data_IF_827300748399
#
_entry.id   IF_827300748399
#
_cell.length_a   1.000
_cell.length_b   1.000
_cell.length_c   1.000
_cell.angle_alpha   90.00
_cell.angle_beta   90.00
_cell.angle_gamma   90.00
#
_symmetry.space_group_name_H-M   'P 1'
#
loop_
_entity.id
_entity.type
_entity.pdbx_description
1 polymer ?
#
# COMPACT_ATOMS: atom_id res chain seq x y z
N UNK A 1 21.44 22.50 7.51
CA UNK A 1 21.56 21.20 7.96
C UNK A 1 22.91 20.94 8.67
N UNK A 2 22.41 20.89 9.97
CA UNK A 2 24.37 20.95 10.41
C UNK A 2 25.13 19.54 10.63
N UNK A 3 26.22 19.98 10.46
CA UNK A 3 27.39 18.75 9.83
C UNK A 3 27.08 18.13 11.24
N UNK A 4 26.73 18.51 12.52
CA UNK A 4 26.59 17.79 13.41
C UNK A 4 25.50 16.83 13.43
N UNK A 5 24.11 16.99 12.76
CA UNK A 5 23.43 16.06 12.90
C UNK A 5 23.27 15.04 11.97
N UNK A 6 24.11 15.06 10.73
CA UNK A 6 24.71 14.05 9.67
C UNK A 6 25.49 13.08 10.43
N UNK A 7 26.57 13.29 11.53
CA UNK A 7 28.03 12.74 12.22
C UNK A 7 27.20 11.49 12.93
N UNK A 8 25.56 12.25 14.16
CA UNK A 8 24.86 11.37 15.14
C UNK A 8 24.19 10.11 14.45
N UNK A 9 23.28 10.41 12.77
CA UNK A 9 22.79 9.70 11.97
C UNK A 9 23.47 9.01 11.39
N UNK A 10 24.90 8.89 11.41
CA UNK A 10 25.66 7.86 10.50
C UNK A 10 25.71 6.78 11.61
N UNK A 11 25.94 7.31 13.34
CA UNK A 11 26.64 6.33 14.01
C UNK A 11 25.27 5.53 14.14
N UNK A 12 24.23 5.87 14.39
CA UNK A 12 22.74 5.19 14.94
C UNK A 12 22.57 4.30 13.80
N UNK A 13 22.73 4.53 12.49
CA UNK A 13 22.86 3.92 11.18
C UNK A 13 23.56 2.36 11.60
N UNK A 14 25.10 2.67 12.01
CA UNK A 14 26.06 1.49 11.91
C UNK A 14 25.40 1.13 13.35
N UNK A 15 24.83 1.55 14.33
CA UNK A 15 24.72 0.71 15.15
C UNK A 15 23.29 -0.45 15.34
N UNK A 16 22.32 0.38 14.86
CA UNK A 16 21.04 -0.90 14.08
C UNK A 16 21.76 -1.35 13.10
N UNK A 17 22.95 -1.48 12.63
CA UNK A 17 23.14 -2.16 11.08
C UNK A 17 24.24 -3.57 12.25
N UNK A 18 24.96 -3.07 12.96
CA UNK A 18 25.63 -3.96 13.51
C UNK A 18 24.40 -4.80 14.46
N UNK A 19 23.10 -4.33 14.94
CA UNK A 19 22.12 -5.26 15.80
C UNK A 19 21.19 -5.68 14.95
N UNK A 20 21.44 -5.75 13.80
CA UNK A 20 20.62 -6.32 12.77
C UNK A 20 21.27 -7.97 12.21
N UNK A 21 22.95 -7.55 12.29
CA UNK A 21 23.75 -8.29 11.78
C UNK A 21 23.85 -9.35 12.83
N UNK A 22 23.75 -9.20 14.12
CA UNK A 22 24.05 -10.13 15.35
C UNK A 22 22.74 -10.84 15.38
N UNK A 23 21.75 -10.17 15.19
CA UNK A 23 20.19 -11.14 14.87
C UNK A 23 20.02 -11.68 13.68
N UNK A 24 20.83 -11.54 12.47
CA UNK A 24 20.80 -12.73 11.39
C UNK A 24 21.74 -13.66 12.26
N UNK A 25 23.09 -13.69 12.61
CA UNK A 25 23.78 -14.39 12.91
C UNK A 25 22.80 -15.36 13.94
N UNK A 26 22.87 -14.90 14.96
CA UNK A 26 21.82 -15.87 15.91
C UNK A 26 20.89 -16.57 15.12
N UNK A 27 19.96 -16.40 14.02
CA UNK A 27 19.08 -16.74 13.48
C UNK A 27 19.63 -17.93 12.58
N UNK A 28 20.73 -17.94 12.01
CA UNK A 28 21.56 -18.89 11.22
C UNK A 28 22.12 -19.72 12.27
N UNK A 29 22.38 -19.35 13.24
CA UNK A 29 22.95 -20.57 14.52
C UNK A 29 21.91 -21.18 15.20
N UNK A 30 21.11 -20.93 15.06
CA UNK A 30 19.92 -21.54 15.49
C UNK A 30 19.32 -22.54 14.56
N UNK A 31 19.07 -22.19 13.18
CA UNK A 31 18.93 -22.81 12.04
C UNK A 31 19.75 -24.28 11.91
N UNK A 32 21.01 -23.79 11.80
CA UNK A 32 22.11 -24.75 12.24
C UNK A 32 22.04 -25.79 13.27
N UNK A 33 21.77 -25.26 14.61
CA UNK A 33 21.41 -26.23 15.82
C UNK A 33 19.95 -26.87 15.53
N UNK A 34 19.03 -26.85 14.18
CA UNK A 34 17.91 -26.92 14.15
C UNK A 34 17.74 -28.18 13.20
N UNK A 35 19.03 -28.35 12.18
CA UNK A 35 19.67 -29.70 11.68
C UNK A 35 18.73 -29.59 10.14
N UNK A 36 17.86 -28.48 9.83
CA UNK A 36 16.95 -27.93 9.13
C UNK A 36 18.03 -27.77 7.62
N UNK A 37 18.69 -26.81 7.65
CA UNK A 37 19.77 -26.39 6.36
C UNK A 37 20.72 -26.59 6.50
N UNK A 38 21.70 -27.25 5.77
CA UNK A 38 22.83 -27.69 5.12
C UNK A 38 23.69 -25.63 5.39
N UNK A 39 24.78 -25.77 6.45
CA UNK A 39 25.14 -24.37 6.64
C UNK A 39 25.99 -24.10 5.41
N UNK A 40 25.89 -25.05 4.54
CA UNK A 40 27.23 -24.33 3.26
C UNK A 40 26.42 -23.96 1.62
N UNK A 41 24.89 -23.83 2.02
CA UNK A 41 23.89 -23.36 1.12
C UNK A 41 23.71 -22.48 1.50
N UNK A 42 24.21 -21.62 3.05
CA UNK A 42 23.12 -20.17 3.03
C UNK A 42 24.09 -18.96 2.24
N UNK A 43 23.51 -18.82 1.17
CA UNK A 43 23.92 -17.58 0.94
C UNK A 43 22.86 -16.40 1.27
N UNK A 44 23.95 -15.36 1.75
CA UNK A 44 22.99 -14.12 2.45
C UNK A 44 23.25 -12.86 1.34
N UNK A 45 22.23 -12.71 0.51
CA UNK A 45 22.46 -11.88 -0.44
C UNK A 45 21.55 -10.66 0.18
N UNK A 46 23.09 -9.87 0.00
CA UNK A 46 22.27 -7.96 0.25
C UNK A 46 21.59 -7.96 -1.04
N UNK A 47 20.35 -7.86 -0.82
CA UNK A 47 19.21 -7.18 -1.31
C UNK A 47 19.21 -5.69 -1.52
N UNK A 48 20.14 -5.11 -2.24
CA UNK A 48 20.14 -3.56 -2.03
C UNK A 48 18.67 -3.00 -2.50
N UNK A 49 17.83 -2.46 -1.48
CA UNK A 49 16.77 -2.28 -1.56
C UNK A 49 16.67 -1.02 -2.81
N UNK A 50 16.01 -0.66 -3.43
CA UNK A 50 16.11 0.11 -4.25
C UNK A 50 15.57 1.76 -3.20
N UNK A 51 16.36 2.32 -3.30
CA UNK A 51 16.27 3.47 -2.26
C UNK A 51 15.21 4.75 -2.96
N UNK A 52 13.98 4.51 -2.80
CA UNK A 52 12.83 5.42 -3.57
C UNK A 52 13.34 6.61 -3.34
N UNK A 53 13.41 7.47 -3.90
CA UNK A 53 13.46 9.24 -3.48
C UNK A 53 11.80 9.64 -2.76
N UNK A 54 12.14 10.24 -1.70
CA UNK A 54 11.08 10.64 -1.54
C UNK A 54 10.12 11.75 -2.18
N UNK A 55 10.34 12.29 -2.97
CA UNK A 55 9.71 12.78 -4.04
C UNK A 55 8.44 11.77 -4.92
N UNK A 56 9.37 10.19 -5.27
CA UNK A 56 8.53 9.35 -6.17
C UNK A 56 7.77 8.69 -5.10
N UNK A 57 7.86 8.99 -3.35
CA UNK A 57 7.20 7.88 -2.66
C UNK A 57 6.24 8.83 -2.59
N UNK A 58 6.01 10.27 -2.71
CA UNK A 58 5.14 11.33 -2.25
C UNK A 58 4.29 11.27 -3.75
N UNK A 59 4.43 11.11 -5.10
CA UNK A 59 3.85 10.58 -6.22
C UNK A 59 3.06 9.74 -6.44
N UNK A 60 3.51 8.72 -6.11
CA UNK A 60 2.95 7.46 -5.95
C UNK A 60 1.93 7.57 -4.92
N UNK A 61 2.08 7.80 -3.63
CA UNK A 61 0.70 8.69 -2.82
C UNK A 61 -0.02 9.37 -3.50
N UNK A 62 0.29 10.33 -4.09
CA UNK A 62 -0.75 11.29 -4.68
C UNK A 62 -1.56 10.31 -6.60
N UNK A 63 -0.95 9.89 -6.93
CA UNK A 63 -1.64 8.74 -7.75
C UNK A 63 -2.44 7.85 -6.92
N UNK A 64 -2.07 7.04 -5.96
CA UNK A 64 -3.23 6.21 -5.42
C UNK A 64 -4.07 6.88 -4.79
N UNK A 65 -4.14 8.05 -4.39
CA UNK A 65 -5.35 8.90 -4.24
C UNK A 65 -6.18 9.35 -5.10
N UNK A 66 -5.65 9.62 -6.58
CA UNK A 66 -6.40 9.93 -7.26
C UNK A 66 -7.04 8.77 -8.52
N UNK A 67 -6.80 7.48 -8.40
CA UNK A 67 -7.20 6.62 -8.76
C UNK A 67 -8.33 6.06 -8.03
N UNK A 68 -7.69 5.80 -6.39
CA UNK A 68 -9.18 6.12 -5.17
C UNK A 68 -10.27 6.60 -5.66
N UNK A 69 -10.08 8.01 -5.86
CA UNK A 69 -10.81 9.29 -5.82
C UNK A 69 -11.75 8.82 -7.88
N UNK A 70 -11.33 8.82 -8.36
CA UNK A 70 -11.66 8.03 -9.80
C UNK A 70 -12.71 6.64 -9.23
N UNK A 71 -12.26 5.61 -8.57
CA UNK A 71 -12.77 4.70 -8.44
C UNK A 71 -14.49 4.93 -7.51
N UNK A 72 -14.24 6.08 -6.66
CA UNK A 72 -15.58 6.05 -6.39
C UNK A 72 -16.41 7.58 -7.20
N UNK A 73 -16.16 7.99 -7.90
CA UNK A 73 -16.64 8.65 -8.61
C UNK A 73 -17.04 7.87 -9.71
N UNK A 74 -16.33 7.05 -10.39
CA UNK A 74 -17.13 5.96 -11.07
C UNK A 74 -18.43 4.47 -10.71
N UNK A 75 -18.30 4.34 -9.23
CA UNK A 75 -18.84 3.93 -8.35
C UNK A 75 -20.46 4.67 -8.44
N UNK A 76 -20.53 6.29 -8.40
CA UNK A 76 -21.64 6.91 -8.26
C UNK A 76 -22.21 6.60 -9.23
N UNK A 77 -21.98 6.17 -10.56
CA UNK A 77 -23.19 5.54 -10.89
C UNK A 77 -23.86 4.49 -10.94
N UNK A 78 -23.50 3.77 -9.84
CA UNK A 78 -24.41 2.29 -9.80
C UNK A 78 -25.31 2.91 -7.92
N UNK A 79 -24.89 3.88 -7.67
CA UNK A 79 -24.96 4.14 -6.51
C UNK A 79 -26.35 5.76 -6.87
N UNK A 80 -27.44 5.75 -5.87
CA UNK A 80 -27.93 6.54 -5.70
C UNK A 80 -27.73 7.91 -4.60
N UNK A 81 -27.78 9.02 -4.97
CA UNK A 81 -27.84 9.70 -3.80
C UNK A 81 -29.26 10.23 -3.59
N UNK A 82 -29.58 9.38 -2.29
CA UNK A 82 -31.00 9.84 -1.46
C UNK A 82 -30.68 11.87 -1.63
N UNK A 83 -32.03 12.07 -1.62
CA UNK A 83 -32.43 13.91 -1.95
C UNK A 83 -31.32 14.74 -0.95
N UNK A 84 -30.83 15.15 -2.16
CA UNK A 84 -29.69 17.04 -1.71
C UNK A 84 -28.59 16.66 -1.81
N UNK A 85 -27.93 16.26 -2.93
CA UNK A 85 -26.66 16.26 -3.15
C UNK A 85 -25.84 17.77 -2.86
N UNK A 86 -25.94 18.20 -1.83
CA UNK A 86 -24.96 19.56 -1.35
C UNK A 86 -23.81 18.85 -1.67
N UNK A 87 -22.95 19.74 -2.52
CA UNK A 87 -20.93 18.61 -2.37
C UNK A 87 -20.61 18.72 -1.47
N UNK A 88 -20.99 19.43 -0.52
CA UNK A 88 -20.45 18.85 0.78
C UNK A 88 -20.15 17.54 1.32
N UNK A 89 -21.68 16.65 1.35
CA UNK A 89 -21.43 15.43 1.18
C UNK A 89 -21.04 14.18 0.16
N UNK A 90 -21.08 14.59 -0.68
CA UNK A 90 -20.46 13.85 -2.03
C UNK A 90 -18.82 13.60 -2.07
N UNK A 91 -18.44 15.73 -1.23
CA UNK A 91 -16.74 15.21 -0.94
C UNK A 91 -16.30 14.33 0.49
N UNK A 92 -17.27 14.53 1.47
CA UNK A 92 -16.88 13.90 2.69
C UNK A 92 -17.12 12.32 2.32
N UNK A 93 -18.20 11.72 1.76
CA UNK A 93 -18.49 10.54 1.35
C UNK A 93 -17.21 10.13 0.47
N UNK A 94 -17.03 10.89 -0.56
CA UNK A 94 -15.34 10.49 -1.34
C UNK A 94 -13.89 10.56 0.16
N UNK A 95 -14.01 11.56 0.40
CA UNK A 95 -13.10 11.82 1.31
C UNK A 95 -12.75 10.49 2.50
N UNK A 96 -14.22 9.65 3.90
CA UNK A 96 -14.11 8.71 4.60
C UNK A 96 -13.92 7.54 3.34
N UNK A 97 -14.16 7.75 2.24
CA UNK A 97 -13.95 6.33 1.42
C UNK A 97 -12.08 6.42 1.13
N UNK A 98 -11.40 7.70 0.43
CA UNK A 98 -10.18 7.54 0.18
C UNK A 98 -9.19 7.60 1.51
N UNK A 99 -9.37 8.23 2.45
CA UNK A 99 -8.61 8.08 3.56
C UNK A 99 -8.97 6.65 4.38
N UNK A 100 -10.10 6.20 4.33
CA UNK A 100 -10.47 4.77 4.92
C UNK A 100 -9.64 3.81 4.48
N UNK A 101 -9.61 4.10 2.67
CA UNK A 101 -8.61 2.96 1.77
C UNK A 101 -7.55 3.29 2.20
N UNK A 102 -7.02 4.50 2.18
CA UNK A 102 -5.40 4.26 2.24
C UNK A 102 -5.36 4.19 3.84
N UNK A 103 -5.44 4.65 4.67
CA UNK A 103 -5.42 4.14 6.37
C UNK A 103 -5.83 2.10 6.73
N UNK A 104 -6.75 1.76 5.93
CA UNK A 104 -6.77 0.38 5.76
C UNK A 104 -5.46 -0.86 5.50
N UNK A 105 -5.45 0.55 4.11
CA UNK A 105 -4.30 -0.37 3.72
C UNK A 105 -2.05 -0.41 3.97
N UNK A 106 -2.69 1.12 4.55
CA UNK A 106 -1.12 0.53 5.61
C UNK A 106 -1.44 0.14 6.80
N UNK A 107 -2.83 0.20 7.18
CA UNK A 107 -2.44 -0.83 9.15
C UNK A 107 -2.59 -2.19 8.28
N UNK A 108 -2.64 -2.38 7.34
CA UNK A 108 -2.48 -4.05 6.72
C UNK A 108 -1.01 -4.24 6.01
N UNK A 109 0.12 -3.57 6.02
CA UNK A 109 0.73 -3.53 5.47
C UNK A 109 1.72 -3.36 6.69
N UNK A 110 1.54 -2.75 7.52
CA UNK A 110 1.80 -2.79 8.60
C UNK A 110 1.87 -3.75 9.82
N UNK A 111 0.93 -4.52 9.91
CA UNK A 111 0.27 -5.75 10.18
C UNK A 111 0.86 -7.24 9.73
N UNK A 112 1.07 -7.22 8.72
CA UNK A 112 1.34 -8.12 7.85
C UNK A 112 2.21 -7.60 6.72
N UNK A 113 3.25 -7.45 6.76
CA UNK A 113 4.06 -7.38 5.78
C UNK A 113 4.39 -8.30 4.85
N UNK A 114 4.34 -9.41 5.57
CA UNK A 114 4.74 -10.45 4.51
C UNK A 114 3.57 -10.51 3.51
N UNK A 115 2.49 -10.53 3.97
CA UNK A 115 1.79 -11.22 2.91
C UNK A 115 1.17 -9.70 1.96
N UNK A 116 1.74 -8.51 2.10
CA UNK A 116 1.46 -7.54 1.37
C UNK A 116 2.32 -8.03 0.36
N UNK A 117 3.97 -7.96 0.54
CA UNK A 117 4.40 -8.20 -0.82
C UNK A 117 3.99 -9.52 -1.81
N UNK A 118 3.60 -10.66 -0.96
CA UNK A 118 2.99 -11.79 -1.87
C UNK A 118 1.55 -11.61 -2.65
N UNK A 119 0.45 -10.72 -2.12
CA UNK A 119 -0.40 -10.35 -2.48
C UNK A 119 -0.74 -9.26 -4.16
N UNK A 120 0.87 -8.68 -4.51
CA UNK A 120 0.54 -8.19 -5.48
C UNK A 120 -0.38 -7.29 -5.46
N UNK A 121 -1.60 -6.67 -4.52
CA UNK A 121 -2.10 -5.23 -4.25
C UNK A 121 -3.63 -6.12 -3.93
N UNK A 122 -3.72 -7.42 -3.86
CA UNK A 122 -5.11 -7.95 -3.56
C UNK A 122 -5.79 -7.41 -2.01
N UNK A 123 -4.57 -7.20 -1.11
CA UNK A 123 -5.22 -6.49 -0.17
C UNK A 123 -5.96 -5.13 -0.45
N UNK A 124 -5.36 -4.35 -0.85
CA UNK A 124 -5.95 -3.33 -1.43
C UNK A 124 -7.56 -3.16 -1.67
N UNK A 125 -7.76 -4.53 -1.85
CA UNK A 125 -9.23 -4.95 -2.43
C UNK A 125 -10.04 -5.21 -1.25
N UNK A 126 -9.67 -5.41 -0.38
CA UNK A 126 -10.21 -6.30 1.00
C UNK A 126 -10.21 -4.46 1.78
N UNK A 127 -9.04 -3.77 1.96
CA UNK A 127 -8.89 -2.14 2.06
C UNK A 127 -10.27 -1.66 1.55
N UNK A 128 -10.31 -1.65 0.37
CA UNK A 128 -11.30 -0.86 0.12
C UNK A 128 -13.09 -1.40 -0.36
N UNK A 129 -13.24 -2.74 0.07
CA UNK A 129 -14.42 -2.95 0.50
C UNK A 129 -14.34 -2.47 1.87
N UNK A 130 -13.70 -2.72 2.73
CA UNK A 130 -14.17 -2.17 4.50
C UNK A 130 -14.33 -0.63 3.76
N UNK A 131 -13.44 -0.11 3.55
CA UNK A 131 -13.77 1.53 3.36
C UNK A 131 -14.95 1.74 2.98
N UNK A 132 -15.45 1.24 1.36
CA UNK A 132 -16.98 0.93 0.94
C UNK A 132 -18.04 1.30 1.85
N UNK A 133 -17.72 -0.46 2.44
CA UNK A 133 -18.69 -0.19 3.94
C UNK A 133 -18.84 0.70 4.74
N UNK A 134 -17.94 1.24 4.78
CA UNK A 134 -17.79 2.13 6.23
C UNK A 134 -18.28 3.52 5.47
N UNK A 135 -17.57 3.72 4.22
CA UNK A 135 -18.62 5.03 3.73
C UNK A 135 -20.18 4.98 3.17
N UNK A 136 -20.62 3.62 3.13
CA UNK A 136 -22.23 3.48 3.19
C UNK A 136 -22.60 3.86 4.92
N UNK A 137 -21.96 3.26 5.93
CA UNK A 137 -22.30 3.49 7.21
C UNK A 137 -22.42 5.06 7.60
N UNK A 138 -21.14 5.62 6.98
CA UNK A 138 -21.13 7.00 7.67
C UNK A 138 -21.90 8.29 6.51
N UNK A 139 -22.36 7.80 5.67
CA UNK A 139 -23.05 8.28 4.64
C UNK A 139 -24.63 7.72 4.37
N UNK A 140 -24.96 7.94 5.10
CA UNK A 140 -26.73 6.74 4.80
C UNK A 140 -27.51 7.68 4.20
N UNK A 141 -27.01 7.93 3.22
CA UNK A 141 -27.41 8.98 2.25
C UNK A 141 -27.31 7.89 0.57
N UNK A 142 -26.33 7.73 0.60
CA UNK A 142 -26.05 6.55 -0.49
C UNK A 142 -26.93 5.19 -0.27
N UNK A 143 -27.64 4.88 -1.69
CA UNK A 143 -28.35 3.72 -1.45
C UNK A 143 -27.60 3.33 -2.83
N UNK A 144 -27.39 1.57 -2.96
CA UNK A 144 -27.05 0.95 -3.92
C UNK A 144 -28.16 0.30 -5.14
N UNK A 145 -28.19 0.82 -6.16
CA UNK A 145 -29.25 0.87 -7.51
C UNK A 145 -28.98 -0.67 -7.68
N UNK A 146 -27.65 -1.65 -8.11
CA UNK A 146 -27.66 -2.19 -8.60
C UNK A 146 -26.27 -2.91 -8.07
N UNK A 147 -26.27 -3.88 -6.65
CA UNK A 147 -25.05 -4.74 -6.19
C UNK A 147 -23.99 -5.93 -7.48
N UNK A 148 -24.89 -5.55 -8.43
CA UNK A 148 -23.98 -6.93 -9.39
C UNK A 148 -23.48 -5.35 -9.89
N UNK A 149 -23.67 -4.06 -10.44
CA UNK A 149 -22.91 -3.88 -11.04
C UNK A 149 -22.39 -2.82 -10.46
N UNK A 150 -22.05 -2.58 -9.10
CA UNK A 150 -20.85 -2.28 -8.26
C UNK A 150 -20.07 -3.21 -8.24
N UNK A 151 -20.15 -4.32 -7.79
CA UNK A 151 -19.20 -5.56 -7.68
C UNK A 151 -18.34 -5.65 -9.55
N UNK A 152 -19.25 -5.63 -10.33
CA UNK A 152 -18.52 -6.11 -11.48
C UNK A 152 -17.37 -4.78 -11.64
N UNK A 153 -17.95 -3.41 -11.47
CA UNK A 153 -17.42 -2.19 -11.55
C UNK A 153 -15.85 -2.31 -11.05
N UNK A 154 -16.19 -2.73 -9.66
CA UNK A 154 -15.12 -2.70 -8.90
C UNK A 154 -14.36 -3.83 -9.37
N UNK A 155 -14.47 -5.25 -9.95
CA UNK A 155 -13.38 -5.98 -10.46
C UNK A 155 -12.98 -5.89 -11.61
N UNK A 156 -13.57 -4.44 -12.54
CA UNK A 156 -13.10 -3.74 -13.67
C UNK A 156 -11.59 -3.44 -13.23
N UNK A 157 -12.34 -2.15 -12.07
CA UNK A 157 -11.54 -1.35 -11.94
C UNK A 157 -10.10 -1.75 -10.88
N UNK A 158 -10.51 -2.91 -10.33
CA UNK A 158 -9.06 -3.35 -9.52
C UNK A 158 -8.04 -4.08 -10.80
N UNK A 159 -8.64 -4.49 -11.81
CA UNK A 159 -7.57 -4.84 -13.21
C UNK A 159 -7.02 -3.73 -13.47
N UNK A 160 -7.90 -2.43 -14.06
CA UNK A 160 -7.12 -1.26 -14.35
C UNK A 160 -5.91 -0.76 -13.23
N UNK A 161 -6.61 -0.38 -12.06
CA UNK A 161 -5.24 -0.12 -10.83
C UNK A 161 -4.17 -1.52 -10.47
N UNK A 162 -4.09 -2.07 -11.34
CA UNK A 162 -2.88 -3.12 -11.00
C UNK A 162 -2.19 -3.18 -12.54
N UNK A 163 -3.07 -2.60 -13.04
CA UNK A 163 -2.14 -2.52 -14.31
C UNK A 163 -1.50 -0.78 -14.64
N UNK A 164 -2.34 -0.22 -13.97
CA UNK A 164 -1.26 1.04 -13.51
C UNK A 164 -0.42 1.13 -12.70
N UNK A 165 -1.00 0.29 -11.63
CA UNK A 165 0.49 0.31 -10.95
C UNK A 165 1.69 -0.09 -11.29
N UNK A 166 1.44 -1.80 -12.21
CA UNK A 166 2.90 -2.56 -12.48
C UNK A 166 3.28 -1.21 -13.75
N UNK A 167 2.17 -0.50 -14.47
CA UNK A 167 3.08 0.40 -15.46
C UNK A 167 4.14 1.37 -14.62
N UNK A 168 3.85 2.20 -13.63
CA UNK A 168 3.81 2.77 -13.36
C UNK A 168 5.45 2.33 -12.32
N UNK A 169 5.15 1.48 -11.60
CA UNK A 169 6.50 1.04 -11.25
C UNK A 169 7.52 0.48 -12.14
N UNK A 170 7.03 -0.36 -13.39
CA UNK A 170 7.89 -0.75 -14.05
C UNK A 170 8.37 1.02 -14.96
N UNK A 171 7.66 1.88 -15.35
CA UNK A 171 8.35 3.21 -16.10
C UNK A 171 9.42 3.60 -14.74
N UNK A 172 9.02 3.24 -13.24
CA UNK A 172 10.12 4.42 -12.50
C UNK A 172 11.00 3.23 -12.24
N UNK A 173 11.32 2.15 -11.96
CA UNK A 173 12.48 0.98 -11.88
C UNK A 173 13.14 1.27 -13.14
N UNK A 174 12.26 1.06 -14.36
CA UNK A 174 13.29 0.75 -15.42
C UNK A 174 14.02 2.04 -15.96
N UNK A 175 13.61 3.19 -16.16
CA UNK A 175 14.27 4.43 -16.44
C UNK A 175 15.69 4.12 -15.81
N UNK A 176 16.32 4.00 -14.82
CA UNK A 176 17.95 4.11 -14.12
C UNK A 176 18.41 2.70 -14.75
N UNK A 177 18.39 1.82 -15.65
CA UNK A 177 19.10 0.95 -16.26
C UNK A 177 19.43 1.17 -17.69
N UNK A 178 19.56 2.53 -17.71
CA UNK A 178 20.14 2.62 -19.21
C UNK A 178 21.20 3.55 -18.94
#
# INVERSE_FOLDING_TARGET
MDKKKRKEKREKIEEDFEKSMRELEKQIEELKESGLVDPDKIKVVKVRLPNIDPKKRRLLFFIEIVISFLLFVGLSGYIKWVDYPELSYFLLAVGIYVFGETILIKLIDLLLPKFAVYSLGAFGIIGGIIAFVLTILFAPEISIVSTFGVIMFYIIFLVLRSLIKWLMINRIFTRKRV
#
